data_IF_047174873313
#
_entry.id   IF_047174873313
#
_cell.length_a   1.000
_cell.length_b   1.000
_cell.length_c   1.000
_cell.angle_alpha   90.00
_cell.angle_beta   90.00
_cell.angle_gamma   90.00
#
_symmetry.space_group_name_H-M   'P 1'
#
loop_
_entity.id
_entity.type
_entity.pdbx_description
1 polymer ?
#
# COMPACT_ATOMS: atom_id res chain seq x y z
N UNK A 1 28.50 -18.23 32.06
CA UNK A 1 29.63 -17.64 30.97
C UNK A 1 29.08 -18.48 29.60
N UNK A 2 27.90 -17.94 29.19
CA UNK A 2 28.20 -17.93 27.42
C UNK A 2 27.51 -16.95 27.04
N UNK A 3 28.98 -16.08 26.78
CA UNK A 3 28.81 -14.90 25.69
C UNK A 3 28.49 -15.18 24.06
N UNK A 4 27.70 -15.53 23.40
CA UNK A 4 28.03 -15.63 22.02
C UNK A 4 26.60 -14.62 21.47
N UNK A 5 27.04 -14.11 20.49
CA UNK A 5 27.60 -13.54 19.64
C UNK A 5 26.86 -12.07 18.49
N UNK A 6 27.76 -11.44 18.94
CA UNK A 6 27.40 -9.95 18.30
C UNK A 6 27.76 -10.10 16.77
N UNK A 7 27.12 -11.02 15.72
CA UNK A 7 26.82 -10.83 14.89
C UNK A 7 25.91 -9.70 13.75
N UNK A 8 26.39 -8.19 13.80
CA UNK A 8 25.82 -7.55 13.08
C UNK A 8 25.47 -7.90 11.97
N UNK A 9 24.10 -8.30 11.43
CA UNK A 9 23.74 -8.55 9.81
C UNK A 9 23.49 -7.33 9.82
N UNK A 10 24.16 -6.00 8.88
CA UNK A 10 24.11 -5.12 8.41
C UNK A 10 22.84 -4.82 7.48
N UNK A 11 21.42 -5.03 8.32
CA UNK A 11 20.30 -4.78 7.85
C UNK A 11 20.12 -3.02 7.35
N UNK A 12 19.36 -2.92 6.09
CA UNK A 12 19.48 -1.68 6.40
C UNK A 12 18.46 -0.89 7.30
N UNK A 13 18.21 0.55 7.79
CA UNK A 13 17.41 0.93 8.23
C UNK A 13 16.11 0.53 8.08
N UNK A 14 14.42 0.40 8.99
CA UNK A 14 13.71 0.27 8.35
C UNK A 14 13.03 2.02 7.51
N UNK A 15 13.15 1.96 5.98
CA UNK A 15 13.36 3.19 5.76
C UNK A 15 13.58 2.60 4.10
N UNK A 16 12.63 3.01 3.30
CA UNK A 16 12.52 3.06 1.83
C UNK A 16 13.03 1.83 0.88
N UNK A 17 13.11 0.70 0.78
CA UNK A 17 13.04 -0.66 0.24
C UNK A 17 12.75 -0.46 -1.00
N UNK A 18 13.34 -0.52 -1.96
CA UNK A 18 12.59 -0.49 -3.23
C UNK A 18 11.43 -1.73 -2.82
N UNK A 19 10.07 -1.49 -3.92
CA UNK A 19 9.36 -2.31 -3.76
C UNK A 19 9.31 -2.95 -5.28
N UNK A 20 9.03 -4.18 -4.86
CA UNK A 20 9.13 -5.67 -5.69
C UNK A 20 7.11 -5.64 -6.02
N UNK A 21 7.16 -4.27 -7.03
CA UNK A 21 5.43 -3.79 -7.19
C UNK A 21 4.67 -5.19 -8.22
N UNK A 22 5.43 -5.73 -8.52
CA UNK A 22 4.59 -6.84 -9.17
C UNK A 22 4.28 -8.09 -8.59
N UNK A 23 5.01 -8.48 -7.32
CA UNK A 23 5.01 -9.42 -6.27
C UNK A 23 3.79 -9.29 -5.67
N UNK A 24 3.09 -10.21 -4.88
CA UNK A 24 2.18 -10.61 -3.79
C UNK A 24 2.36 -8.95 -2.57
N UNK A 25 1.14 -8.50 -2.91
CA UNK A 25 0.87 -7.21 -1.71
C UNK A 25 1.18 -7.75 -0.53
N UNK A 26 0.78 -8.46 0.27
CA UNK A 26 0.92 -9.40 1.36
C UNK A 26 2.26 -9.78 2.11
N UNK A 27 3.59 -9.57 0.99
CA UNK A 27 4.66 -10.32 1.35
C UNK A 27 5.52 -8.97 1.79
N UNK A 28 4.93 -7.68 1.86
CA UNK A 28 5.12 -6.30 2.53
C UNK A 28 4.58 -5.91 4.10
N UNK A 29 4.27 -7.33 4.71
CA UNK A 29 3.58 -7.42 5.89
C UNK A 29 2.65 -6.53 5.88
N UNK A 30 1.75 -6.69 5.24
CA UNK A 30 0.44 -6.16 5.30
C UNK A 30 -0.70 -6.68 6.09
N UNK A 31 -0.40 -6.47 7.33
CA UNK A 31 -1.26 -6.94 8.59
C UNK A 31 -2.72 -6.46 8.58
N UNK A 32 -3.79 -6.73 9.48
CA UNK A 32 -4.94 -5.85 9.36
C UNK A 32 -4.43 -4.64 9.95
N UNK A 33 -4.01 -4.31 11.22
CA UNK A 33 -3.48 -2.90 11.16
C UNK A 33 -3.33 -1.84 10.09
N UNK A 34 -1.74 -2.09 9.53
CA UNK A 34 -1.42 -1.66 8.65
C UNK A 34 -2.45 -1.45 7.09
N UNK A 35 -2.92 -2.28 6.88
CA UNK A 35 -4.07 -2.74 5.98
C UNK A 35 -5.04 -1.75 6.09
N UNK A 36 -5.55 -0.95 7.35
CA UNK A 36 -6.53 0.17 7.78
C UNK A 36 -5.45 1.27 7.17
N UNK A 37 -4.61 1.08 8.04
CA UNK A 37 -3.43 2.31 7.86
C UNK A 37 -3.52 2.73 6.44
N UNK A 38 -3.33 1.61 5.42
CA UNK A 38 -3.30 2.00 3.94
C UNK A 38 -4.40 2.69 3.13
N UNK A 39 -5.52 2.25 3.89
CA UNK A 39 -6.71 2.87 3.40
C UNK A 39 -7.19 4.40 4.04
N UNK A 40 -6.19 4.21 5.19
CA UNK A 40 -6.80 5.55 5.77
C UNK A 40 -5.72 7.04 4.59
N UNK A 41 -4.75 6.39 4.11
CA UNK A 41 -3.55 7.06 3.76
C UNK A 41 -4.01 7.60 2.28
N UNK A 42 -4.79 6.77 1.96
CA UNK A 42 -4.99 6.60 0.37
C UNK A 42 -6.06 7.29 0.26
N UNK A 43 -7.43 7.74 1.18
CA UNK A 43 -8.21 8.74 1.35
C UNK A 43 -6.94 9.86 1.65
N UNK A 44 -6.84 10.00 2.95
CA UNK A 44 -5.75 11.31 2.51
C UNK A 44 -4.74 12.16 1.98
N UNK A 45 -4.37 11.31 0.86
CA UNK A 45 -3.84 11.49 -0.20
C UNK A 45 -4.50 12.24 -1.47
N UNK A 46 -5.14 10.62 -1.37
CA UNK A 46 -5.75 11.13 -2.90
C UNK A 46 -7.22 11.54 -2.57
N UNK A 47 -7.73 11.36 -2.19
CA UNK A 47 -9.49 11.89 -1.36
C UNK A 47 -9.89 10.65 -2.18
N UNK A 48 -9.71 9.24 -2.02
CA UNK A 48 -10.13 8.32 -2.65
C UNK A 48 -10.21 6.88 -1.71
N UNK A 49 -11.82 6.46 -1.33
CA UNK A 49 -12.28 5.64 -0.78
C UNK A 49 -11.34 4.37 -1.32
N UNK A 50 -11.04 3.68 -0.55
CA UNK A 50 -10.54 1.99 -0.59
C UNK A 50 -10.83 1.42 0.43
N UNK A 51 -12.00 -0.09 0.04
CA UNK A 51 -12.84 -0.83 0.87
C UNK A 51 -11.35 -1.92 0.74
N UNK A 52 -11.48 -2.85 2.44
CA UNK A 52 -10.46 -4.18 2.50
C UNK A 52 -10.04 -4.72 0.81
N UNK A 53 -11.61 -5.30 0.39
CA UNK A 53 -11.79 -6.24 -0.49
C UNK A 53 -11.27 -5.58 -1.66
N UNK A 54 -10.90 -4.28 -2.02
CA UNK A 54 -10.22 -3.61 -3.07
C UNK A 54 -8.72 -3.97 -3.00
N UNK A 55 -8.02 -4.12 -1.43
CA UNK A 55 -6.47 -4.40 -1.65
C UNK A 55 -6.72 -6.07 -1.89
N UNK A 56 -7.62 -7.17 -1.36
CA UNK A 56 -7.41 -8.48 -1.27
C UNK A 56 -7.71 -8.66 -2.59
N UNK A 57 -8.62 -7.98 -3.56
CA UNK A 57 -8.63 -8.74 -5.46
C UNK A 57 -7.42 -8.07 -5.81
N UNK A 58 -6.89 -6.75 -5.44
CA UNK A 58 -5.49 -6.29 -6.40
C UNK A 58 -4.25 -7.45 -6.44
N UNK A 59 -4.29 -8.13 -4.81
CA UNK A 59 -3.00 -9.20 -5.40
C UNK A 59 -1.48 -8.37 -5.21
N UNK A 60 -1.51 -7.13 -5.79
CA UNK A 60 0.19 -6.74 -6.34
C UNK A 60 -0.20 -5.31 -6.39
N UNK A 61 1.09 -4.77 -5.76
CA UNK A 61 0.86 -3.20 -5.45
C UNK A 61 0.21 -2.83 -7.10
N UNK A 62 0.70 -3.13 -7.97
CA UNK A 62 0.80 -2.32 -9.62
C UNK A 62 -0.76 -2.64 -9.86
N UNK A 63 -1.55 -4.02 -8.81
CA UNK A 63 -2.89 -4.03 -9.58
C UNK A 63 -3.42 -3.24 -8.36
N UNK A 64 -3.18 -2.62 -7.55
CA UNK A 64 -4.05 -1.44 -6.43
C UNK A 64 -3.93 -0.19 -7.06
N UNK A 65 -2.77 0.44 -7.47
CA UNK A 65 -2.13 1.26 -8.17
C UNK A 65 -3.18 1.28 -9.45
N UNK A 66 -3.15 0.54 -10.41
CA UNK A 66 -4.05 0.66 -11.66
C UNK A 66 -5.16 0.81 -11.27
N UNK A 67 -6.10 0.26 -10.26
CA UNK A 67 -7.62 0.10 -9.99
C UNK A 67 -7.40 1.76 -9.03
N UNK A 68 -6.81 2.29 -8.40
CA UNK A 68 -6.59 3.76 -7.96
C UNK A 68 -6.85 4.76 -8.99
N UNK A 69 -5.71 4.67 -9.79
CA UNK A 69 -5.95 5.69 -11.04
C UNK A 69 -7.25 5.48 -11.89
N UNK A 70 -8.13 4.10 -12.08
CA UNK A 70 -8.71 3.78 -12.69
C UNK A 70 -9.83 4.71 -12.08
N UNK A 71 -10.23 4.57 -11.00
CA UNK A 71 -10.88 5.23 -9.84
C UNK A 71 -10.82 6.74 -10.47
N UNK A 72 -9.60 7.27 -9.89
CA UNK A 72 -9.72 8.96 -10.00
C UNK A 72 -9.70 9.42 -11.30
N UNK A 73 -9.37 8.48 -12.53
CA UNK A 73 -10.30 9.16 -13.73
C UNK A 73 -11.51 8.94 -13.89
N UNK A 74 -12.28 8.28 -13.71
CA UNK A 74 -13.58 7.83 -13.57
C UNK A 74 -14.33 9.37 -12.92
N UNK A 75 -14.04 9.16 -11.97
CA UNK A 75 -14.48 10.16 -10.95
C UNK A 75 -14.05 11.77 -11.43
N UNK A 76 -12.66 12.15 -12.18
CA UNK A 76 -12.59 13.24 -12.84
C UNK A 76 -13.23 13.49 -14.37
N UNK A 77 -13.94 12.13 -15.11
CA UNK A 77 -14.45 12.51 -16.00
C UNK A 77 -16.13 12.94 -15.49
N UNK A 78 -16.52 12.46 -14.11
CA UNK A 78 -17.89 13.04 -13.60
C UNK A 78 -18.10 13.96 -12.77
N UNK A 79 -17.32 15.11 -12.77
CA UNK A 79 -16.78 16.96 -12.09
C UNK A 79 -18.29 17.19 -12.28
N UNK A 80 -19.33 18.17 -10.85
CA UNK A 80 -20.29 18.25 -10.83
C UNK A 80 -20.82 19.27 -11.83
N UNK A 81 -21.71 18.86 -12.53
CA UNK A 81 -22.59 20.20 -13.13
C UNK A 81 -22.67 21.17 -11.86
N UNK A 82 -21.89 21.89 -12.12
CA UNK A 82 -22.08 23.50 -11.64
C UNK A 82 -23.57 23.79 -11.08
N UNK A 83 -23.96 23.80 -9.85
CA UNK A 83 -25.14 24.94 -9.52
C UNK A 83 -24.81 25.50 -8.31
#
# INVERSE_FOLDING_TARGET
MHLADRTAAGGAPPGNRECETGGPLFDFDLDSVRLLGLIGVVDEVFGLELAPDDVYTARTVDGLARRLVDRATTRGRGGPAAS
#
